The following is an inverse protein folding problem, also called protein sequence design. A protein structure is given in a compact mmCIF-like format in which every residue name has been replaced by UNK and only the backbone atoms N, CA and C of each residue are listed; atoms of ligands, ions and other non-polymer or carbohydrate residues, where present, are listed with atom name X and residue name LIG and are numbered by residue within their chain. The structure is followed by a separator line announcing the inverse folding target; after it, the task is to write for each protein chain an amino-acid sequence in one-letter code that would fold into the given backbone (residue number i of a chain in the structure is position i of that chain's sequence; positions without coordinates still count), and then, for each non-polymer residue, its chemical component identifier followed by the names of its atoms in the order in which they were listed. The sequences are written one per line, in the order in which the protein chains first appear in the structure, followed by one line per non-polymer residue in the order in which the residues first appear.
data_IF_950308456890
#
_entry.id   IF_950308456890
#
_cell.length_a   1.000
_cell.length_b   1.000
_cell.length_c   1.000
_cell.angle_alpha   90.00
_cell.angle_beta   90.00
_cell.angle_gamma   90.00
#
_symmetry.space_group_name_H-M   'P 1'
#
loop_
_entity.id
_entity.type
_entity.pdbx_description
1 polymer ?
#
# COMPACT_ATOMS: atom_id res chain seq x y z
N UNK A 1 -105.46 -44.61 128.43
CA UNK A 1 -104.29 -45.47 126.91
C UNK A 1 -104.15 -43.52 126.55
N UNK A 2 -103.11 -43.52 126.37
CA UNK A 2 -102.14 -42.72 125.53
C UNK A 2 -102.49 -42.33 124.48
N UNK A 3 -103.03 -41.87 123.60
CA UNK A 3 -103.42 -41.70 122.29
C UNK A 3 -102.11 -41.48 121.39
N UNK A 4 -102.15 -42.41 120.61
CA UNK A 4 -100.74 -42.36 119.52
C UNK A 4 -101.04 -41.25 118.52
N UNK A 5 -100.44 -40.49 118.57
CA UNK A 5 -100.43 -39.52 116.94
C UNK A 5 -100.57 -40.59 115.67
N UNK A 6 -101.30 -39.79 115.01
CA UNK A 6 -101.34 -40.54 113.68
C UNK A 6 -100.22 -40.76 112.97
N UNK A 7 -99.92 -41.82 112.39
CA UNK A 7 -98.73 -41.91 111.24
C UNK A 7 -98.27 -40.63 110.56
N UNK A 8 -99.14 -39.60 109.78
CA UNK A 8 -99.17 -39.05 109.12
C UNK A 8 -99.71 -37.51 109.56
N UNK A 9 -99.27 -37.03 111.14
CA UNK A 9 -99.18 -36.01 111.82
C UNK A 9 -98.14 -35.50 112.04
N UNK A 10 -97.94 -34.28 111.27
CA UNK A 10 -96.69 -33.75 111.45
C UNK A 10 -96.04 -33.50 112.64
N UNK A 11 -94.90 -33.99 113.36
CA UNK A 11 -94.22 -33.67 114.49
C UNK A 11 -94.12 -32.03 114.67
N UNK A 12 -93.93 -30.89 114.01
CA UNK A 12 -93.94 -29.73 114.32
C UNK A 12 -94.77 -28.84 113.17
N UNK A 13 -95.12 -28.15 113.97
CA UNK A 13 -95.71 -26.54 113.30
C UNK A 13 -95.03 -25.92 111.94
N UNK A 14 -95.54 -25.21 111.48
CA UNK A 14 -94.78 -23.90 110.62
C UNK A 14 -93.65 -23.06 111.47
N UNK A 15 -94.04 -22.92 113.17
CA UNK A 15 -93.09 -22.16 114.11
C UNK A 15 -91.81 -23.42 114.86
N UNK A 16 -92.14 -24.81 113.58
CA UNK A 16 -90.86 -25.58 114.69
C UNK A 16 -91.48 -25.95 116.08
N UNK A 17 -92.98 -25.77 116.90
CA UNK A 17 -93.44 -25.93 118.02
C UNK A 17 -93.92 -27.05 117.60
N UNK A 18 -94.18 -28.46 118.67
CA UNK A 18 -94.75 -29.57 118.76
C UNK A 18 -95.96 -29.49 118.21
N UNK A 19 -96.63 -30.04 117.17
CA UNK A 19 -98.56 -30.13 116.78
C UNK A 19 -98.98 -30.87 118.28
N UNK A 20 -100.24 -30.18 118.60
CA UNK A 20 -100.57 -30.45 119.52
C UNK A 20 -100.83 -32.30 120.31
N UNK A 21 -100.68 -33.16 118.87
CA UNK A 21 -101.11 -34.34 119.13
C UNK A 21 -99.85 -34.79 119.61
N UNK A 22 -98.78 -34.22 118.65
CA UNK A 22 -97.53 -34.71 119.61
C UNK A 22 -96.88 -34.01 120.77
N UNK A 23 -96.96 -33.01 120.67
CA UNK A 23 -97.29 -32.48 122.39
C UNK A 23 -97.84 -33.15 123.32
N UNK A 24 -99.23 -33.77 123.39
CA UNK A 24 -100.07 -34.10 124.32
C UNK A 24 -99.17 -35.42 124.33
N UNK A 25 -99.12 -36.29 123.24
CA UNK A 25 -98.46 -37.48 123.50
C UNK A 25 -97.06 -37.79 123.90
N UNK A 26 -96.02 -36.43 123.88
CA UNK A 26 -95.10 -36.06 124.43
C UNK A 26 -95.19 -35.82 125.97
N UNK A 27 -96.35 -34.97 126.52
CA UNK A 27 -97.02 -34.65 127.46
C UNK A 27 -97.27 -36.01 128.49
N UNK A 28 -97.49 -36.83 127.45
CA UNK A 28 -98.42 -38.00 128.13
C UNK A 28 -96.85 -39.16 128.48
N UNK A 29 -96.01 -39.00 127.89
CA UNK A 29 -94.69 -39.84 128.02
C UNK A 29 -93.72 -39.22 128.80
N UNK A 30 -93.87 -37.88 128.91
CA UNK A 30 -93.04 -37.24 129.97
C UNK A 30 -93.58 -37.17 131.12
N UNK A 31 -95.04 -37.57 131.62
CA UNK A 31 -95.86 -37.55 133.04
C UNK A 31 -95.91 -39.30 133.37
N UNK A 32 -94.81 -39.86 132.46
CA UNK A 32 -94.94 -41.38 133.58
C UNK A 32 -96.30 -42.01 133.46
N UNK A 33 -97.07 -41.49 133.24
CA UNK A 33 -98.83 -42.17 133.17
C UNK A 33 -98.86 -42.83 132.14
N UNK A 34 -98.47 -42.91 131.40
CA UNK A 34 -98.63 -43.74 129.87
C UNK A 34 -97.91 -44.67 129.36
N UNK A 35 -96.82 -44.91 129.97
CA UNK A 35 -96.15 -46.25 129.12
C UNK A 35 -96.93 -47.36 129.99
N UNK A 36 -96.98 -48.33 129.65
CA UNK A 36 -96.67 -49.91 130.51
C UNK A 36 -95.39 -50.35 130.76
N UNK A 37 -94.87 -51.11 131.47
CA UNK A 37 -93.83 -51.71 131.92
C UNK A 37 -92.70 -51.69 131.14
N UNK A 38 -93.73 -53.07 129.75
CA UNK A 38 -93.08 -53.76 128.54
C UNK A 38 -92.63 -52.16 127.98
N UNK A 39 -92.97 -51.46 127.56
CA UNK A 39 -93.09 -50.15 126.67
C UNK A 39 -91.72 -49.61 127.03
N UNK A 40 -91.34 -49.17 128.16
CA UNK A 40 -89.75 -48.62 129.29
C UNK A 40 -88.92 -50.01 128.88
N UNK A 41 -89.15 -50.97 128.98
CA UNK A 41 -87.74 -51.79 128.90
C UNK A 41 -87.65 -51.89 127.49
N UNK A 42 -88.55 -51.88 126.21
CA UNK A 42 -88.19 -51.89 125.02
C UNK A 42 -87.42 -50.80 124.68
N UNK A 43 -87.55 -49.31 125.29
CA UNK A 43 -87.14 -48.48 124.54
C UNK A 43 -85.52 -47.99 125.70
N UNK A 44 -85.40 -48.61 126.87
CA UNK A 44 -83.83 -49.14 127.59
C UNK A 44 -83.28 -50.28 126.70
N UNK A 45 -83.55 -51.28 125.94
CA UNK A 45 -83.37 -52.48 125.51
C UNK A 45 -82.63 -51.58 124.39
N UNK A 46 -83.44 -50.57 123.17
CA UNK A 46 -82.96 -49.76 122.11
C UNK A 46 -82.00 -48.48 122.17
N UNK A 47 -82.26 -48.16 123.62
CA UNK A 47 -80.92 -47.03 123.94
C UNK A 47 -79.90 -48.15 124.11
N UNK A 48 -79.64 -49.39 124.73
CA UNK A 48 -78.25 -50.07 125.02
C UNK A 48 -78.40 -50.39 123.40
N UNK A 49 -79.18 -50.87 122.54
CA UNK A 49 -78.39 -51.21 121.16
C UNK A 49 -77.76 -50.06 120.54
N UNK A 50 -78.00 -48.86 120.17
CA UNK A 50 -77.34 -48.14 120.05
C UNK A 50 -76.13 -47.63 120.49
N UNK A 51 -76.06 -47.64 121.74
CA UNK A 51 -74.73 -47.50 122.29
C UNK A 51 -73.80 -48.48 122.15
N UNK A 52 -74.67 -49.67 121.80
CA UNK A 52 -73.24 -50.88 121.15
C UNK A 52 -72.73 -51.01 120.30
N UNK A 53 -73.56 -50.20 119.30
CA UNK A 53 -72.79 -49.95 117.91
C UNK A 53 -72.32 -48.81 117.89
N UNK A 54 -72.68 -47.33 118.42
CA UNK A 54 -71.26 -46.63 119.06
C UNK A 54 -70.26 -46.73 119.27
N UNK A 55 -70.69 -47.39 120.20
CA UNK A 55 -68.67 -48.15 120.50
C UNK A 55 -67.82 -48.98 120.12
N UNK A 56 -68.39 -49.43 118.75
CA UNK A 56 -67.96 -50.41 117.71
C UNK A 56 -67.28 -49.12 117.25
N UNK A 57 -65.55 -48.85 117.15
CA UNK A 57 -64.63 -48.30 116.77
C UNK A 57 -63.94 -49.52 116.12
N UNK A 58 -64.26 -49.81 114.98
CA UNK A 58 -63.85 -50.83 114.19
C UNK A 58 -64.10 -51.61 113.02
N UNK A 59 -64.83 -51.14 112.21
CA UNK A 59 -65.07 -51.78 110.77
C UNK A 59 -64.33 -52.30 109.97
N UNK A 60 -64.10 -53.14 110.23
CA UNK A 60 -62.71 -53.90 109.00
C UNK A 60 -63.54 -54.12 107.67
N UNK A 61 -62.94 -52.90 106.90
CA UNK A 61 -63.24 -52.84 105.59
C UNK A 61 -62.05 -53.66 104.77
N UNK A 62 -62.09 -54.52 104.38
CA UNK A 62 -60.87 -55.40 103.42
C UNK A 62 -61.07 -54.51 102.22
N UNK A 63 -59.66 -53.63 101.96
CA UNK A 63 -58.78 -53.13 100.97
C UNK A 63 -58.02 -54.22 100.27
N UNK A 64 -58.02 -55.07 98.60
CA UNK A 64 -57.61 -55.07 98.19
C UNK A 64 -57.15 -54.10 97.05
N UNK A 65 -55.59 -54.37 97.10
CA UNK A 65 -54.80 -53.41 95.94
C UNK A 65 -55.32 -54.32 94.75
N UNK A 66 -55.57 -53.74 93.65
CA UNK A 66 -55.56 -54.25 91.95
C UNK A 66 -54.93 -53.32 91.06
N UNK A 67 -54.14 -53.81 90.34
CA UNK A 67 -52.95 -53.10 89.47
C UNK A 67 -52.20 -52.61 89.87
N UNK A 68 -51.91 -51.25 89.81
CA UNK A 68 -50.69 -50.67 90.85
C UNK A 68 -50.63 -49.91 91.74
N UNK A 69 -51.82 -50.58 92.73
CA UNK A 69 -51.90 -50.48 94.07
C UNK A 69 -51.33 -51.63 94.90
N UNK A 70 -51.00 -51.05 95.70
CA UNK A 70 -50.40 -52.01 96.88
C UNK A 70 -50.95 -51.07 98.43
N UNK A 71 -51.82 -52.42 99.04
CA UNK A 71 -52.22 -52.30 100.55
C UNK A 71 -51.30 -52.76 101.37
N UNK A 72 -50.91 -52.28 102.29
CA UNK A 72 -50.29 -52.65 103.41
C UNK A 72 -50.90 -51.81 104.92
N UNK A 73 -51.36 -53.08 106.02
CA UNK A 73 -51.41 -52.17 106.97
C UNK A 73 -52.14 -53.54 108.13
N UNK A 74 -52.41 -53.39 109.73
CA UNK A 74 -53.28 -54.07 110.08
C UNK A 74 -54.27 -53.52 110.59
N UNK A 75 -53.86 -51.95 110.81
CA UNK A 75 -54.78 -51.02 111.60
C UNK A 75 -55.17 -49.84 111.40
N UNK A 76 -54.25 -49.32 110.35
CA UNK A 76 -54.47 -48.19 109.24
C UNK A 76 -53.88 -49.02 108.10
N UNK A 77 -55.04 -48.81 106.76
CA UNK A 77 -54.44 -49.23 105.68
C UNK A 77 -54.10 -48.11 105.11
N UNK A 78 -53.02 -48.04 104.81
CA UNK A 78 -51.71 -47.17 103.59
C UNK A 78 -52.37 -47.86 102.37
N UNK A 79 -52.29 -46.61 101.22
CA UNK A 79 -52.65 -47.06 99.91
C UNK A 79 -51.88 -46.10 99.45
N UNK A 80 -50.46 -47.05 98.40
CA UNK A 80 -49.68 -46.36 97.79
C UNK A 80 -49.59 -46.89 95.88
N UNK A 81 -49.13 -46.04 95.01
CA UNK A 81 -49.54 -46.64 94.16
C UNK A 81 -47.92 -47.38 93.64
N UNK A 82 -47.50 -48.33 93.72
CA UNK A 82 -46.47 -49.19 93.09
C UNK A 82 -45.66 -47.93 92.02
N UNK A 83 -44.04 -48.13 92.57
CA UNK A 83 -43.50 -47.33 90.94
C UNK A 83 -43.96 -45.84 90.98
N UNK A 84 -44.70 -45.54 91.74
CA UNK A 84 -44.79 -44.08 92.00
C UNK A 84 -44.28 -43.11 92.37
N UNK A 85 -44.06 -41.75 92.05
CA UNK A 85 -43.05 -40.92 92.46
C UNK A 85 -43.71 -39.71 92.24
N UNK A 86 -43.69 -38.64 93.37
CA UNK A 86 -44.25 -37.23 93.50
C UNK A 86 -44.10 -36.26 92.57
N UNK A 87 -42.72 -36.63 92.50
CA UNK A 87 -41.78 -35.74 91.37
C UNK A 87 -40.77 -36.18 90.43
N UNK A 88 -41.35 -36.35 89.08
CA UNK A 88 -40.64 -36.99 88.49
C UNK A 88 -39.69 -36.76 87.44
N UNK A 89 -40.38 -35.18 87.76
CA UNK A 89 -39.60 -34.06 86.59
C UNK A 89 -40.28 -34.37 84.76
N UNK A 90 -40.01 -33.36 84.26
CA UNK A 90 -41.12 -33.23 82.59
C UNK A 90 -40.56 -34.51 81.60
N UNK A 91 -39.53 -34.89 82.15
CA UNK A 91 -38.69 -36.21 80.93
C UNK A 91 -39.53 -37.16 81.01
N UNK A 92 -40.53 -37.24 81.80
CA UNK A 92 -41.02 -38.70 82.09
C UNK A 92 -42.72 -38.50 82.19
N UNK A 93 -43.22 -40.01 82.08
CA UNK A 93 -44.58 -39.62 81.68
C UNK A 93 -45.36 -41.35 82.24
N UNK A 94 -46.10 -41.06 82.72
CA UNK A 94 -46.96 -42.11 83.70
C UNK A 94 -47.80 -42.96 82.81
N UNK A 95 -47.62 -44.18 82.48
CA UNK A 95 -48.14 -44.88 81.74
C UNK A 95 -47.58 -46.20 81.69
N UNK A 96 -47.75 -47.10 80.84
CA UNK A 96 -47.46 -49.03 80.42
C UNK A 96 -46.17 -48.92 80.00
N UNK A 97 -45.02 -49.65 80.27
CA UNK A 97 -43.66 -49.20 79.60
C UNK A 97 -44.00 -51.01 78.43
N UNK A 98 -42.84 -50.80 77.96
CA UNK A 98 -42.78 -51.93 76.66
C UNK A 98 -42.71 -53.68 77.54
N UNK A 99 -42.54 -53.90 78.83
CA UNK A 99 -43.31 -55.04 79.50
C UNK A 99 -44.20 -55.47 79.76
N UNK A 100 -44.94 -54.29 79.65
CA UNK A 100 -46.53 -54.04 79.60
C UNK A 100 -46.91 -53.46 81.44
N UNK A 101 -45.78 -53.59 81.90
CA UNK A 101 -46.17 -52.71 83.84
C UNK A 101 -46.54 -51.36 83.70
N UNK A 102 -46.95 -50.73 84.28
CA UNK A 102 -47.34 -49.38 85.24
C UNK A 102 -46.14 -48.93 86.20
N UNK A 103 -45.89 -47.65 85.25
CA UNK A 103 -45.47 -46.84 85.99
C UNK A 103 -44.53 -45.49 85.72
N UNK A 104 -43.63 -44.55 86.16
CA UNK A 104 -43.03 -44.07 85.51
C UNK A 104 -42.29 -44.22 84.52
N UNK A 105 -42.11 -43.59 83.49
CA UNK A 105 -41.09 -43.79 82.18
C UNK A 105 -40.74 -42.95 81.65
N UNK A 106 -38.88 -43.08 80.97
CA UNK A 106 -38.47 -41.54 80.25
C UNK A 106 -39.23 -41.73 78.68
N UNK A 107 -39.72 -40.27 78.49
CA UNK A 107 -40.35 -39.89 77.40
C UNK A 107 -39.49 -40.16 76.21
N UNK A 108 -37.90 -40.48 76.43
CA UNK A 108 -37.53 -40.79 75.66
C UNK A 108 -37.37 -42.42 75.48
N UNK A 109 -37.40 -43.27 76.35
CA UNK A 109 -37.34 -44.96 75.83
C UNK A 109 -38.71 -45.00 75.23
N UNK A 110 -40.07 -44.74 75.21
CA UNK A 110 -41.30 -44.40 74.20
C UNK A 110 -41.07 -43.97 72.80
N UNK A 111 -39.91 -43.37 72.34
CA UNK A 111 -39.65 -43.27 71.14
C UNK A 111 -38.44 -43.98 70.41
N UNK A 112 -38.93 -44.50 69.26
CA UNK A 112 -37.55 -45.32 68.78
C UNK A 112 -37.38 -43.78 67.33
N UNK A 113 -36.12 -44.48 67.06
CA UNK A 113 -35.86 -43.66 65.99
C UNK A 113 -35.42 -44.64 64.67
N UNK A 114 -35.57 -44.16 63.50
CA UNK A 114 -34.78 -44.89 62.49
C UNK A 114 -33.90 -44.56 61.77
N UNK A 115 -33.16 -44.92 60.37
CA UNK A 115 -32.13 -45.06 60.31
C UNK A 115 -31.78 -43.60 59.85
N UNK A 116 -32.77 -43.09 59.25
CA UNK A 116 -32.72 -41.36 59.03
C UNK A 116 -32.20 -40.32 60.01
N UNK A 117 -32.73 -40.48 61.37
CA UNK A 117 -33.01 -40.02 62.32
C UNK A 117 -32.39 -40.44 63.64
N UNK A 118 -31.61 -39.22 63.94
CA UNK A 118 -30.43 -39.56 65.38
C UNK A 118 -31.28 -39.03 66.61
N UNK A 119 -31.33 -40.41 67.66
CA UNK A 119 -32.14 -39.86 69.11
C UNK A 119 -30.85 -39.74 69.96
N UNK A 120 -30.38 -38.83 70.79
CA UNK A 120 -29.26 -38.36 72.11
C UNK A 120 -30.46 -38.32 72.86
N UNK A 121 -30.29 -38.73 73.97
CA UNK A 121 -30.71 -38.49 75.48
C UNK A 121 -29.40 -37.98 76.44
N UNK A 122 -29.94 -36.85 76.83
CA UNK A 122 -29.18 -36.00 77.72
C UNK A 122 -29.23 -37.22 79.20
N UNK A 123 -27.94 -37.91 79.60
CA UNK A 123 -27.95 -38.70 80.82
C UNK A 123 -28.14 -37.88 82.14
N UNK A 124 -28.32 -36.13 82.36
CA UNK A 124 -28.68 -36.10 83.53
C UNK A 124 -29.67 -35.05 83.59
N UNK A 125 -30.41 -34.95 82.75
CA UNK A 125 -32.02 -34.25 82.94
C UNK A 125 -32.94 -35.14 82.27
N UNK A 126 -32.47 -36.12 81.12
CA UNK A 126 -33.49 -37.36 80.34
C UNK A 126 -34.52 -36.74 79.35
N UNK A 127 -34.03 -35.22 78.73
CA UNK A 127 -34.37 -34.42 77.60
C UNK A 127 -33.75 -35.51 76.32
N UNK A 128 -34.85 -35.62 75.44
CA UNK A 128 -34.66 -36.61 74.24
C UNK A 128 -34.56 -35.55 73.04
N UNK A 129 -33.25 -35.51 72.43
CA UNK A 129 -33.32 -34.68 71.05
C UNK A 129 -33.13 -35.38 70.24
N UNK A 130 -33.69 -34.69 68.79
CA UNK A 130 -33.47 -35.17 67.98
C UNK A 130 -32.57 -34.92 66.55
N UNK A 131 -32.31 -35.36 65.81
CA UNK A 131 -31.60 -34.60 64.39
C UNK A 131 -31.23 -35.65 63.23
N UNK A 132 -31.03 -35.05 62.13
CA UNK A 132 -30.96 -36.20 60.96
C UNK A 132 -29.91 -37.24 61.16
N UNK A 133 -29.49 -38.31 60.76
CA UNK A 133 -28.51 -38.80 60.50
C UNK A 133 -27.15 -38.76 59.61
N UNK A 134 -26.12 -38.57 60.02
CA UNK A 134 -24.90 -38.58 58.78
C UNK A 134 -24.98 -38.96 57.46
N UNK A 135 -25.37 -37.67 56.40
CA UNK A 135 -25.21 -38.64 55.25
C UNK A 135 -24.33 -38.96 54.36
N UNK A 136 -23.16 -39.42 54.10
CA UNK A 136 -22.08 -39.33 53.23
C UNK A 136 -22.59 -38.92 52.10
N UNK A 137 -21.24 -38.25 52.12
CA UNK A 137 -21.58 -37.33 50.46
C UNK A 137 -21.26 -38.59 49.65
N UNK A 138 -22.07 -38.94 48.28
CA UNK A 138 -22.11 -40.25 47.42
C UNK A 138 -20.68 -39.89 46.61
N UNK A 139 -20.51 -38.51 46.30
CA UNK A 139 -18.99 -37.98 45.26
C UNK A 139 -19.78 -38.77 44.18
N UNK A 140 -21.07 -38.60 43.73
CA UNK A 140 -22.06 -39.08 42.26
C UNK A 140 -22.57 -37.92 42.08
N UNK A 141 -22.33 -36.96 41.11
CA UNK A 141 -23.17 -35.53 40.97
C UNK A 141 -22.57 -35.04 39.20
N UNK A 142 -23.84 -35.39 38.52
CA UNK A 142 -23.56 -35.03 36.91
C UNK A 142 -23.89 -33.69 36.77
N UNK A 143 -24.20 -32.88 37.42
CA UNK A 143 -24.75 -31.31 37.14
C UNK A 143 -24.64 -30.53 38.47
N UNK A 144 -24.41 -29.02 38.38
CA UNK A 144 -24.41 -28.54 39.31
C UNK A 144 -25.55 -27.76 40.14
N UNK A 145 -26.17 -27.79 40.87
CA UNK A 145 -27.56 -26.79 41.07
C UNK A 145 -27.26 -25.55 42.06
N UNK A 146 -28.63 -24.56 41.72
CA UNK A 146 -28.21 -23.45 42.75
C UNK A 146 -29.20 -23.93 43.57
N UNK A 147 -29.21 -23.99 44.84
CA UNK A 147 -29.82 -24.06 45.90
C UNK A 147 -30.52 -22.81 46.77
N UNK A 148 -31.90 -23.19 46.97
CA UNK A 148 -32.61 -21.87 47.82
C UNK A 148 -32.87 -22.48 49.67
N UNK A 149 -32.67 -21.80 50.04
CA UNK A 149 -32.64 -22.02 51.87
C UNK A 149 -34.21 -21.41 52.17
N UNK A 150 -34.71 -21.87 53.23
CA UNK A 150 -35.46 -21.25 53.91
C UNK A 150 -34.89 -20.24 55.07
N UNK A 151 -35.74 -19.41 55.92
CA UNK A 151 -35.25 -18.75 57.21
C UNK A 151 -34.59 -19.48 58.19
N UNK A 152 -35.30 -21.12 58.06
CA UNK A 152 -34.43 -21.88 58.94
C UNK A 152 -33.46 -22.93 58.61
N UNK A 153 -32.61 -22.52 57.01
CA UNK A 153 -31.34 -22.96 56.49
C UNK A 153 -31.53 -24.43 56.04
N UNK A 154 -33.38 -24.74 55.75
CA UNK A 154 -33.24 -26.08 54.78
C UNK A 154 -33.62 -25.76 53.16
N UNK A 155 -33.29 -26.66 52.68
CA UNK A 155 -33.29 -26.69 51.11
C UNK A 155 -34.73 -26.82 51.24
N UNK A 156 -35.24 -25.70 50.22
CA UNK A 156 -36.56 -25.57 49.71
C UNK A 156 -36.94 -25.40 48.45
N UNK A 157 -35.56 -25.18 47.73
CA UNK A 157 -35.83 -25.30 46.60
C UNK A 157 -34.69 -25.87 45.63
N UNK A 158 -34.41 -26.53 44.61
CA UNK A 158 -33.11 -26.99 43.56
C UNK A 158 -33.36 -26.70 42.04
N UNK A 159 -32.66 -25.94 41.48
CA UNK A 159 -32.84 -25.96 39.47
C UNK A 159 -31.35 -25.95 39.64
N UNK A 160 -31.21 -26.49 38.47
CA UNK A 160 -29.86 -26.30 37.53
C UNK A 160 -29.50 -25.04 37.34
N UNK A 161 -27.92 -25.31 37.20
CA UNK A 161 -27.45 -24.06 37.54
C UNK A 161 -26.90 -23.99 36.02
N UNK A 162 -26.80 -22.98 35.30
CA UNK A 162 -26.37 -22.92 33.71
C UNK A 162 -24.80 -21.48 34.46
N UNK A 163 -24.19 -21.33 33.31
CA UNK A 163 -22.96 -20.52 33.73
C UNK A 163 -23.39 -18.76 33.92
N UNK A 164 -24.58 -18.90 33.55
CA UNK A 164 -25.52 -17.27 33.70
C UNK A 164 -25.60 -17.57 34.96
N UNK A 165 -25.50 -18.21 35.64
CA UNK A 165 -25.92 -18.09 37.28
C UNK A 165 -24.75 -17.82 38.46
N UNK A 166 -23.62 -17.81 37.94
CA UNK A 166 -22.55 -17.77 38.43
C UNK A 166 -22.08 -16.31 37.99
N UNK A 167 -21.72 -15.49 39.28
CA UNK A 167 -20.45 -14.11 38.45
C UNK A 167 -19.13 -14.56 38.36
N UNK A 168 -18.65 -13.56 37.53
CA UNK A 168 -17.35 -13.73 36.68
C UNK A 168 -16.84 -13.05 37.71
N UNK A 169 -15.78 -13.67 37.63
CA UNK A 169 -14.17 -13.51 38.55
C UNK A 169 -13.11 -12.85 37.87
N UNK A 170 -11.85 -13.62 37.89
CA UNK A 170 -10.65 -13.19 37.27
C UNK A 170 -11.01 -13.95 36.12
N UNK A 171 -11.37 -15.41 35.84
CA UNK A 171 -11.88 -16.40 35.19
C UNK A 171 -13.27 -15.51 34.41
N UNK A 172 -12.76 -15.14 32.93
CA UNK A 172 -14.47 -14.22 32.67
C UNK A 172 -14.80 -15.58 31.54
N UNK A 173 -16.12 -15.73 31.79
CA UNK A 173 -16.96 -17.18 30.53
C UNK A 173 -16.77 -16.91 28.96
N UNK A 174 -16.69 -17.89 28.34
CA UNK A 174 -16.49 -17.32 26.65
C UNK A 174 -18.31 -17.08 26.57
N UNK A 175 -18.53 -15.65 26.11
CA UNK A 175 -19.86 -15.39 25.21
C UNK A 175 -18.87 -14.96 23.59
N UNK A 176 -19.95 -15.22 22.93
CA UNK A 176 -19.81 -15.13 21.28
C UNK A 176 -19.02 -13.56 21.70
N UNK A 177 -19.90 -12.59 22.26
CA UNK A 177 -19.69 -11.11 22.19
C UNK A 177 -18.22 -10.95 22.43
N UNK A 178 -18.06 -11.44 23.87
CA UNK A 178 -16.40 -11.47 23.82
C UNK A 178 -15.54 -11.56 23.04
N UNK A 179 -15.56 -12.83 22.53
CA UNK A 179 -14.66 -13.19 21.41
C UNK A 179 -15.12 -12.77 20.34
N UNK A 180 -15.60 -12.21 19.59
CA UNK A 180 -15.99 -10.75 18.72
C UNK A 180 -14.70 -9.42 19.03
N UNK A 181 -15.09 -9.21 20.31
CA UNK A 181 -14.54 -8.08 20.99
C UNK A 181 -13.29 -7.91 21.03
N UNK A 182 -12.72 -9.41 21.82
CA UNK A 182 -11.28 -9.32 21.78
C UNK A 182 -10.79 -9.51 20.17
N UNK A 183 -11.23 -10.36 19.33
CA UNK A 183 -10.44 -10.52 17.78
C UNK A 183 -10.94 -8.50 16.95
N UNK A 184 -12.37 -7.86 17.34
CA UNK A 184 -11.79 -6.57 16.94
C UNK A 184 -10.73 -5.77 17.49
N UNK A 185 -10.50 -5.96 18.64
CA UNK A 185 -9.30 -5.40 19.62
C UNK A 185 -7.94 -5.60 19.22
N UNK A 186 -8.49 -6.79 18.78
CA UNK A 186 -6.81 -7.50 18.55
C UNK A 186 -6.62 -6.79 16.80
N UNK A 187 -7.31 -6.52 16.07
CA UNK A 187 -7.45 -6.05 14.47
C UNK A 187 -6.96 -4.52 15.10
N UNK A 188 -7.83 -4.12 16.18
CA UNK A 188 -7.60 -2.25 15.89
C UNK A 188 -6.41 -2.00 16.29
N UNK A 189 -5.77 -2.95 17.22
CA UNK A 189 -4.26 -3.25 18.03
C UNK A 189 -3.25 -3.31 16.56
N UNK A 190 -3.76 -4.33 15.40
CA UNK A 190 -2.97 -4.28 14.51
C UNK A 190 -2.33 -3.14 13.76
N UNK A 191 -1.11 -3.18 13.17
CA UNK A 191 -0.59 -2.00 12.53
C UNK A 191 -0.78 -2.64 11.05
N UNK A 192 -0.79 -2.18 10.55
CA UNK A 192 -0.95 -1.93 8.89
C UNK A 192 -0.29 -1.02 7.80
N UNK A 193 0.44 -1.50 6.82
CA UNK A 193 0.76 -1.12 5.68
C UNK A 193 0.39 -0.69 4.47
N UNK A 194 -0.44 0.16 4.09
CA UNK A 194 -0.73 -0.37 2.92
C UNK A 194 -2.56 -1.00 2.49
N UNK A 195 -2.99 -1.49 4.09
CA UNK A 195 -3.92 -2.05 3.74
C UNK A 195 -4.44 -1.85 5.37
N UNK A 196 -5.92 -1.45 5.06
CA UNK A 196 -6.27 -1.13 6.60
C UNK A 196 -7.48 -2.48 6.84
N UNK A 197 -7.85 -2.72 7.76
CA UNK A 197 -8.33 -4.34 8.43
C UNK A 197 -9.59 -3.55 9.74
N UNK A 198 -10.72 -3.65 9.29
CA UNK A 198 -11.43 -3.38 10.25
C UNK A 198 -12.62 -4.69 10.73
N UNK A 199 -12.93 -4.66 11.92
CA UNK A 199 -14.14 -5.61 12.54
C UNK A 199 -14.95 -4.93 12.12
N UNK A 200 -16.18 -5.53 11.78
CA UNK A 200 -17.74 -5.41 11.86
C UNK A 200 -18.45 -6.44 12.54
N UNK A 201 -18.68 -6.20 13.83
CA UNK A 201 -19.27 -6.92 14.49
C UNK A 201 -20.46 -7.15 14.70
N UNK A 202 -21.30 -6.53 13.97
CA UNK A 202 -22.69 -6.45 13.64
C UNK A 202 -22.65 -7.81 12.76
N UNK A 203 -22.05 -7.60 11.64
CA UNK A 203 -21.94 -9.02 10.68
C UNK A 203 -20.78 -9.73 10.73
N UNK A 204 -20.51 -9.72 12.08
CA UNK A 204 -19.27 -10.96 12.15
C UNK A 204 -18.01 -10.95 10.96
N UNK A 205 -17.48 -9.64 10.56
CA UNK A 205 -16.61 -10.43 9.69
C UNK A 205 -15.63 -9.42 9.46
N UNK A 206 -14.23 -9.61 8.80
CA UNK A 206 -13.31 -8.82 8.63
C UNK A 206 -13.32 -7.86 7.39
N UNK A 207 -13.31 -6.58 7.12
CA UNK A 207 -13.26 -6.10 6.14
C UNK A 207 -12.02 -5.24 6.02
N UNK A 208 -11.10 -5.36 4.74
CA UNK A 208 -10.42 -5.02 4.42
C UNK A 208 -10.03 -4.32 3.03
N UNK A 209 -9.89 -2.85 3.09
CA UNK A 209 -9.56 -2.10 2.06
C UNK A 209 -8.33 -2.08 2.36
N UNK A 210 -8.27 -1.79 0.63
CA UNK A 210 -6.26 -1.67 0.18
C UNK A 210 -6.00 0.14 -0.09
N UNK A 211 -4.87 0.01 1.37
CA UNK A 211 -4.84 1.62 1.15
C UNK A 211 -2.85 1.68 0.59
N UNK A 212 -2.75 1.25 0.12
CA UNK A 212 -1.37 1.09 -0.73
C UNK A 212 -1.18 2.67 -1.60
N UNK A 213 -0.30 3.31 -1.11
CA UNK A 213 0.28 4.83 -1.58
C UNK A 213 0.58 3.88 -3.32
N UNK A 214 0.85 2.70 -3.48
CA UNK A 214 1.08 2.37 -4.86
C UNK A 214 -0.31 2.61 -5.64
N UNK A 215 -1.72 2.76 -5.48
CA UNK A 215 -2.88 3.23 -6.16
C UNK A 215 -2.85 4.69 -6.10
N UNK A 216 -1.84 5.41 -5.72
CA UNK A 216 -2.23 6.79 -5.19
C UNK A 216 -1.06 7.02 -5.85
N UNK A 217 0.24 7.06 -6.14
CA UNK A 217 1.21 6.93 -6.73
C UNK A 217 1.18 6.79 -8.32
N UNK A 218 0.16 5.98 -8.56
CA UNK A 218 -0.23 5.36 -9.94
C UNK A 218 -1.20 6.67 -10.05
N UNK A 219 -2.06 6.94 -9.74
CA UNK A 219 -3.33 7.59 -9.64
C UNK A 219 -2.74 9.54 -10.04
N UNK A 220 -1.36 9.17 -9.05
CA UNK A 220 -0.88 10.77 -9.00
C UNK A 220 0.16 10.65 -10.29
N UNK A 221 0.99 9.57 -10.88
CA UNK A 221 1.75 9.84 -12.11
C UNK A 221 0.53 9.74 -13.02
N UNK A 222 -0.30 9.07 -13.40
CA UNK A 222 -1.16 9.03 -14.43
C UNK A 222 -1.51 10.49 -14.54
N UNK A 223 -2.08 11.15 -13.44
CA UNK A 223 -2.69 12.72 -13.26
C UNK A 223 -1.22 13.89 -13.96
N UNK A 224 -0.08 13.40 -13.07
CA UNK A 224 1.06 14.12 -13.67
C UNK A 224 1.05 14.34 -15.55
N UNK A 225 1.15 15.95 -15.78
CA UNK A 225 1.23 15.94 -17.44
C UNK A 225 2.42 15.14 -17.42
N UNK A 226 2.84 14.50 -18.91
CA UNK A 226 3.94 13.92 -19.59
C UNK A 226 5.14 14.35 -19.51
N UNK A 227 6.18 14.13 -18.62
CA UNK A 227 7.49 14.62 -18.46
C UNK A 227 7.90 14.36 -20.13
N UNK A 228 7.64 13.36 -21.04
CA UNK A 228 7.91 13.17 -22.27
C UNK A 228 6.80 13.90 -23.49
N UNK A 229 6.67 15.67 -23.25
CA UNK A 229 5.92 15.62 -24.35
C UNK A 229 6.20 15.12 -25.55
N UNK A 230 6.84 14.05 -25.77
CA UNK A 230 8.30 13.63 -26.66
C UNK A 230 7.57 13.38 -28.01
N UNK A 231 6.17 12.83 -27.96
CA UNK A 231 5.76 12.87 -29.25
C UNK A 231 5.18 14.15 -29.29
N UNK A 232 6.73 14.74 -30.28
CA UNK A 232 6.59 16.21 -31.10
C UNK A 232 5.43 15.56 -31.97
N UNK A 233 4.16 16.55 -32.13
CA UNK A 233 3.10 16.54 -32.97
C UNK A 233 3.70 16.36 -34.23
N UNK A 234 2.55 15.38 -35.44
CA UNK A 234 3.00 15.46 -36.61
C UNK A 234 3.13 16.86 -36.80
N UNK A 235 2.43 17.70 -36.58
CA UNK A 235 2.77 18.95 -36.69
C UNK A 235 3.46 19.92 -36.60
N UNK A 236 4.25 19.85 -35.37
CA UNK A 236 5.27 20.10 -34.50
C UNK A 236 6.34 19.50 -35.40
N UNK A 237 6.37 18.26 -35.56
CA UNK A 237 7.69 18.02 -36.54
C UNK A 237 7.52 18.34 -38.00
N UNK A 238 6.65 18.34 -38.65
CA UNK A 238 6.28 19.36 -39.85
C UNK A 238 6.86 20.27 -39.69
N UNK A 239 6.94 21.31 -38.69
CA UNK A 239 7.15 23.11 -38.68
C UNK A 239 8.67 23.05 -38.22
N UNK A 240 9.43 21.98 -37.37
CA UNK A 240 10.79 22.03 -37.18
C UNK A 240 11.73 21.11 -38.42
N UNK A 241 11.29 20.59 -39.59
CA UNK A 241 11.74 20.19 -40.93
C UNK A 241 12.93 21.05 -40.96
N UNK A 242 13.78 21.03 -41.77
CA UNK A 242 14.68 22.30 -42.18
C UNK A 242 14.27 22.57 -43.85
N UNK A 243 13.94 21.71 -44.29
CA UNK A 243 13.04 21.56 -45.58
C UNK A 243 11.24 21.37 -45.69
N UNK A 244 10.81 22.64 -45.44
CA UNK A 244 9.39 22.94 -45.57
C UNK A 244 8.63 22.62 -46.68
N UNK A 245 8.94 22.70 -47.94
CA UNK A 245 8.53 22.59 -49.27
C UNK A 245 10.04 22.81 -50.20
N UNK A 246 9.74 22.01 -51.39
CA UNK A 246 10.81 22.13 -52.44
C UNK A 246 9.92 22.74 -53.73
N UNK A 247 10.37 23.86 -54.02
CA UNK A 247 9.80 24.79 -54.95
C UNK A 247 8.28 24.73 -55.19
N UNK A 248 7.66 25.09 -53.56
CA UNK A 248 5.97 25.13 -53.50
C UNK A 248 5.58 23.85 -53.49
N UNK A 249 5.68 22.52 -53.32
CA UNK A 249 5.67 21.28 -53.10
C UNK A 249 5.97 21.14 -51.83
N UNK A 250 4.65 20.41 -50.80
CA UNK A 250 4.64 19.70 -49.86
C UNK A 250 4.24 18.11 -50.04
N UNK A 251 5.08 17.60 -48.84
CA UNK A 251 4.54 15.56 -48.83
C UNK A 251 5.50 15.10 -49.68
N UNK A 252 4.61 14.00 -49.68
CA UNK A 252 5.93 13.59 -51.37
C UNK A 252 6.09 14.44 -52.14
N UNK A 253 7.20 14.83 -52.33
CA UNK A 253 7.80 15.55 -53.30
C UNK A 253 8.82 14.91 -53.92
N UNK A 254 7.90 14.82 -55.45
CA UNK A 254 8.59 14.13 -56.51
C UNK A 254 9.16 15.12 -57.40
N UNK A 255 11.01 15.29 -57.79
CA UNK A 255 11.38 16.45 -58.42
C UNK A 255 11.52 16.07 -59.82
N UNK A 256 11.29 16.64 -60.61
CA UNK A 256 11.76 16.55 -62.50
C UNK A 256 12.63 17.64 -62.51
N UNK A 257 13.20 17.30 -63.43
CA UNK A 257 14.41 18.59 -64.01
C UNK A 257 14.00 19.68 -63.83
N UNK A 258 12.46 20.00 -64.31
CA UNK A 258 11.96 21.70 -64.05
C UNK A 258 12.36 22.18 -62.85
N UNK A 259 11.47 21.41 -62.10
CA UNK A 259 11.34 21.56 -60.79
C UNK A 259 12.91 22.17 -59.95
N UNK A 260 13.83 22.13 -60.53
CA UNK A 260 15.48 22.72 -60.19
C UNK A 260 16.08 23.48 -61.35
N UNK A 261 15.64 23.34 -62.28
CA UNK A 261 15.84 24.30 -63.46
C UNK A 261 16.51 23.57 -64.59
N UNK A 262 17.08 22.36 -64.38
CA UNK A 262 18.00 21.38 -65.28
C UNK A 262 17.73 21.45 -66.38
N UNK A 263 18.29 21.13 -67.34
CA UNK A 263 18.53 21.67 -68.98
C UNK A 263 17.80 20.10 -69.71
N UNK A 264 16.40 20.59 -70.24
CA UNK A 264 15.42 19.65 -70.69
C UNK A 264 16.25 18.52 -72.16
N UNK A 265 15.86 17.93 -72.25
CA UNK A 265 16.10 16.87 -72.96
C UNK A 265 16.13 17.67 -74.77
N UNK A 266 15.37 18.53 -75.18
CA UNK A 266 15.34 19.33 -75.69
C UNK A 266 16.53 20.45 -76.08
N UNK A 267 16.82 20.79 -74.68
CA UNK A 267 18.39 21.65 -75.02
C UNK A 267 19.35 21.08 -74.93
N UNK A 268 19.28 19.65 -74.58
CA UNK A 268 20.34 18.82 -74.71
C UNK A 268 20.75 18.48 -76.31
N UNK A 269 19.35 17.96 -76.65
CA UNK A 269 19.56 17.76 -78.32
C UNK A 269 19.85 19.06 -79.01
N UNK A 270 19.53 19.87 -78.86
CA UNK A 270 20.26 21.32 -79.27
C UNK A 270 21.75 21.35 -79.36
N UNK A 271 22.36 21.18 -77.81
CA UNK A 271 23.26 21.24 -77.90
C UNK A 271 24.08 20.60 -78.67
N UNK A 272 23.90 18.99 -78.73
CA UNK A 272 24.97 18.31 -79.28
C UNK A 272 24.50 18.49 -80.91
N UNK A 273 23.92 19.30 -81.25
CA UNK A 273 23.52 19.36 -82.95
C UNK A 273 24.16 21.03 -83.13
N UNK A 274 24.96 21.30 -82.12
CA UNK A 274 25.65 22.45 -82.10
C UNK A 274 26.88 22.24 -82.19
N UNK A 275 27.46 21.43 -82.20
CA UNK A 275 29.09 21.11 -81.80
C UNK A 275 29.63 19.91 -82.68
N UNK A 276 28.87 19.45 -83.34
CA UNK A 276 29.17 18.42 -84.36
C UNK A 276 30.79 18.59 -85.22
N UNK A 277 31.38 18.06 -85.24
CA UNK A 277 32.40 17.67 -86.24
C UNK A 277 32.13 17.89 -87.71
N UNK A 278 32.84 18.59 -88.60
CA UNK A 278 32.90 18.93 -89.97
C UNK A 278 32.88 17.19 -90.19
N UNK A 279 31.95 16.93 -91.77
CA UNK A 279 32.53 15.51 -92.47
C UNK A 279 34.39 15.50 -92.86
N UNK A 280 34.18 14.12 -91.65
CA UNK A 280 35.92 13.71 -92.40
C UNK A 280 36.14 13.09 -93.74
N UNK A 281 35.60 13.92 -94.38
CA UNK A 281 35.97 13.31 -96.12
C UNK A 281 37.02 14.65 -97.15
N UNK A 282 37.63 14.86 -96.00
CA UNK A 282 39.02 15.74 -96.70
C UNK A 282 38.89 16.73 -97.20
N UNK A 283 37.71 17.12 -97.41
CA UNK A 283 37.18 18.83 -97.48
C UNK A 283 36.75 19.63 -96.87
N UNK A 284 37.46 20.78 -97.28
CA UNK A 284 37.64 22.10 -96.28
C UNK A 284 35.91 22.35 -96.23
N UNK A 285 35.30 22.86 -94.85
CA UNK A 285 33.70 23.06 -94.60
C UNK A 285 33.75 24.04 -93.99
N UNK A 286 33.40 25.42 -94.43
CA UNK A 286 32.53 26.53 -93.45
C UNK A 286 31.17 25.93 -93.04
N UNK A 287 30.94 26.46 -91.34
CA UNK A 287 29.48 25.94 -90.50
C UNK A 287 28.69 27.43 -90.99
N UNK A 288 27.26 27.33 -91.26
CA UNK A 288 26.37 28.41 -91.77
C UNK A 288 24.62 27.96 -91.41
N UNK A 289 24.63 28.75 -90.65
CA UNK A 289 22.85 28.28 -90.39
C UNK A 289 23.07 26.87 -89.87
N UNK A 290 23.68 25.79 -89.11
CA UNK A 290 24.04 24.75 -89.08
C UNK A 290 23.85 23.54 -89.64
N UNK A 291 24.09 24.18 -90.63
CA UNK A 291 24.85 23.28 -91.75
C UNK A 291 26.24 23.36 -92.31
N UNK A 292 26.97 22.13 -92.24
CA UNK A 292 28.33 22.40 -93.03
C UNK A 292 28.30 22.71 -94.50
N UNK A 293 29.26 23.52 -94.89
CA UNK A 293 28.92 24.24 -95.99
C UNK A 293 30.58 23.91 -97.29
N UNK A 294 30.54 23.10 -98.28
CA UNK A 294 32.26 23.14 -98.86
C UNK A 294 32.60 24.13 -99.16
N UNK A 295 34.18 24.72 -98.82
CA UNK A 295 34.36 25.73 -99.06
C UNK A 295 35.34 25.47 -100.48
N UNK A 296 34.74 26.04 -101.85
CA UNK A 296 35.86 26.18 -102.99
C UNK A 296 36.56 26.69 -103.52
N UNK A 297 38.24 26.55 -103.32
CA UNK A 297 38.90 27.42 -102.75
C UNK A 297 40.03 28.39 -104.18
N UNK A 298 40.79 29.27 -103.61
CA UNK A 298 41.59 30.50 -104.43
C UNK A 298 42.88 29.62 -103.71
N UNK A 299 43.66 29.16 -104.34
CA UNK A 299 45.04 28.92 -104.78
C UNK A 299 45.74 30.31 -105.02
N UNK A 300 46.64 30.98 -104.94
CA UNK A 300 47.26 32.41 -105.13
C UNK A 300 48.60 32.48 -105.07
N UNK A 301 49.39 31.86 -106.49
CA UNK A 301 51.30 32.04 -106.49
C UNK A 301 50.86 33.10 -106.75
N UNK A 302 52.07 34.31 -106.23
CA UNK A 302 52.56 35.45 -106.19
C UNK A 302 52.75 36.27 -107.30
N UNK A 303 52.01 36.47 -108.26
CA UNK A 303 52.09 37.44 -109.43
C UNK A 303 52.76 38.74 -109.62
N UNK A 304 53.41 39.20 -108.65
CA UNK A 304 54.32 39.99 -109.49
C UNK A 304 55.51 40.11 -107.74
N UNK A 305 56.78 40.67 -108.07
CA UNK A 305 57.57 41.39 -106.83
C UNK A 305 58.05 42.75 -107.70
N UNK A 306 58.23 43.88 -106.42
CA UNK A 306 58.37 45.44 -106.96
C UNK A 306 58.00 45.67 -108.44
N UNK A 307 56.97 45.41 -109.10
CA UNK A 307 55.99 45.77 -110.14
C UNK A 307 56.82 45.49 -111.50
N UNK A 308 57.62 44.20 -111.23
CA UNK A 308 58.25 43.31 -112.64
C UNK A 308 57.32 41.64 -112.34
N UNK A 309 57.25 41.79 -113.41
CA UNK A 309 56.39 40.80 -114.13
C UNK A 309 57.00 39.87 -114.87
N UNK A 310 57.22 38.15 -114.31
CA UNK A 310 58.25 36.87 -115.15
C UNK A 310 59.33 36.47 -113.68
N UNK A 311 60.53 35.66 -114.36
CA UNK A 311 61.35 35.41 -113.65
C UNK A 311 61.90 36.11 -112.93
N UNK A 312 62.52 37.49 -112.04
CA UNK A 312 62.99 38.00 -111.38
C UNK A 312 64.45 37.83 -111.27
N UNK A 313 65.23 37.63 -111.51
CA UNK A 313 66.50 37.55 -111.09
C UNK A 313 67.09 38.81 -110.36
N UNK A 314 67.72 38.75 -108.69
CA UNK A 314 67.88 39.90 -108.61
C UNK A 314 69.53 39.73 -108.31
N UNK A 315 70.24 40.77 -108.14
CA UNK A 315 71.80 40.46 -108.40
C UNK A 315 72.00 40.34 -106.60
N UNK A 316 73.06 39.21 -106.40
CA UNK A 316 73.29 38.26 -104.77
C UNK A 316 75.19 39.24 -104.67
N UNK A 317 75.15 38.38 -103.08
CA UNK A 317 76.34 38.89 -102.31
C UNK A 317 77.01 37.87 -101.69
N UNK A 318 78.21 37.35 -102.70
CA UNK A 318 79.47 36.11 -101.92
C UNK A 318 80.63 36.87 -101.75
N UNK A 319 81.18 36.00 -100.80
CA UNK A 319 82.95 36.49 -100.25
C UNK A 319 83.64 34.97 -100.42
N UNK A 320 84.77 35.07 -100.76
CA UNK A 320 85.57 33.89 -101.31
C UNK A 320 86.53 34.34 -101.40
N UNK A 321 87.36 33.86 -102.08
CA UNK A 321 89.12 34.51 -102.20
C UNK A 321 89.36 34.17 -103.68
N UNK A 322 88.52 33.62 -104.21
CA UNK A 322 88.44 33.60 -105.67
C UNK A 322 87.69 34.04 -106.16
N UNK A 323 87.88 34.38 -107.56
CA UNK A 323 86.08 34.92 -108.24
C UNK A 323 85.44 34.35 -108.31
N UNK A 324 84.23 34.30 -108.26
CA UNK A 324 82.86 33.66 -108.50
C UNK A 324 82.48 33.53 -109.85
N UNK A 325 81.59 32.05 -109.99
CA UNK A 325 81.41 31.52 -110.90
C UNK A 325 79.73 31.54 -111.04
N UNK A 326 79.25 31.06 -112.13
CA UNK A 326 77.46 30.82 -111.85
C UNK A 326 77.55 29.56 -110.60
N UNK A 327 78.01 28.40 -110.84
CA UNK A 327 77.48 28.14 -109.27
C UNK A 327 77.12 28.48 -107.95
N UNK A 328 78.47 29.62 -107.63
CA UNK A 328 78.40 30.18 -106.43
C UNK A 328 77.16 30.73 -106.06
N UNK A 329 76.17 30.94 -106.97
CA UNK A 329 75.28 31.99 -106.96
C UNK A 329 73.96 31.06 -107.33
N UNK A 330 74.13 29.65 -107.58
CA UNK A 330 72.89 28.91 -108.05
C UNK A 330 72.78 29.50 -109.59
N UNK A 331 72.99 30.22 -110.32
CA UNK A 331 72.55 30.41 -111.36
C UNK A 331 73.59 31.06 -111.84
N UNK A 332 73.24 31.74 -113.59
CA UNK A 332 74.13 32.43 -114.17
C UNK A 332 74.87 33.93 -113.62
N UNK A 333 75.61 33.79 -113.48
CA UNK A 333 76.19 35.21 -113.32
C UNK A 333 75.43 36.51 -113.77
N UNK A 334 75.25 37.58 -113.21
CA UNK A 334 74.50 38.67 -113.71
C UNK A 334 75.29 40.19 -113.37
N UNK A 335 74.84 40.89 -113.96
CA UNK A 335 75.09 42.32 -113.81
C UNK A 335 74.97 42.97 -112.47
N UNK A 336 75.93 43.42 -111.51
CA UNK A 336 75.78 43.89 -110.63
C UNK A 336 75.69 42.55 -109.37
N UNK A 337 75.64 41.37 -109.70
CA UNK A 337 76.50 40.11 -108.45
C UNK A 337 78.11 41.36 -108.07
N UNK A 338 77.88 40.82 -106.72
CA UNK A 338 78.75 41.67 -105.89
C UNK A 338 79.54 40.25 -105.35
N UNK A 339 80.53 40.85 -105.02
CA UNK A 339 81.92 39.70 -104.57
C UNK A 339 82.82 40.49 -103.78
N UNK A 340 83.41 39.74 -102.44
CA UNK A 340 84.14 40.37 -101.60
C UNK A 340 85.31 39.46 -102.00
N UNK A 341 86.48 39.83 -102.34
CA UNK A 341 87.81 38.92 -102.01
C UNK A 341 88.22 39.09 -100.65
N UNK A 342 88.23 37.93 -100.08
CA UNK A 342 88.51 37.57 -98.42
C UNK A 342 90.28 37.64 -98.83
N UNK A 343 90.89 36.79 -99.53
CA UNK A 343 92.50 37.05 -100.06
C UNK A 343 93.07 38.36 -99.77
N UNK A 344 92.48 39.62 -100.67
CA UNK A 344 92.79 41.02 -100.26
C UNK A 344 91.90 42.15 -99.69
N UNK A 345 90.17 41.11 -99.53
CA UNK A 345 89.79 42.26 -98.60
C UNK A 345 88.75 43.34 -99.59
N UNK A 346 89.26 43.04 -100.81
CA UNK A 346 88.72 44.08 -102.11
C UNK A 346 87.31 43.71 -102.60
N UNK A 347 86.13 44.28 -102.59
CA UNK A 347 84.77 44.13 -102.87
C UNK A 347 84.96 44.27 -104.58
N UNK A 348 84.26 43.68 -105.42
CA UNK A 348 84.53 43.44 -106.93
C UNK A 348 82.75 43.53 -107.74
N UNK A 349 82.26 44.14 -108.53
CA UNK A 349 80.94 43.82 -109.17
C UNK A 349 81.24 43.31 -110.22
N UNK A 350 80.28 42.13 -110.57
CA UNK A 350 80.16 41.57 -112.06
C UNK A 350 79.61 42.99 -112.84
N UNK A 351 80.40 43.25 -113.98
CA UNK A 351 79.50 43.83 -115.10
C UNK A 351 80.53 43.97 -116.08
N UNK A 352 79.17 43.23 -117.37
CA UNK A 352 79.88 42.60 -118.89
C UNK A 352 80.79 41.59 -118.61
N UNK A 353 80.65 40.39 -117.78
CA UNK A 353 81.35 39.45 -117.73
C UNK A 353 82.89 39.22 -116.89
N UNK A 354 83.07 40.62 -116.70
CA UNK A 354 84.05 40.68 -115.71
C UNK A 354 83.85 41.36 -114.64
N UNK A 355 85.26 41.30 -113.70
CA UNK A 355 84.81 41.38 -112.11
C UNK A 355 85.64 43.03 -111.57
N UNK A 356 84.86 43.86 -112.09
CA UNK A 356 85.75 45.47 -111.73
C UNK A 356 85.51 45.99 -110.38
N UNK A 357 86.88 46.45 -109.57
CA UNK A 357 87.35 46.44 -108.31
C UNK A 357 86.80 48.10 -107.82
N UNK A 358 85.48 48.04 -107.03
CA UNK A 358 84.84 48.72 -106.29
C UNK A 358 85.84 50.02 -105.52
N UNK A 359 86.37 51.10 -106.14
CA UNK A 359 87.27 51.68 -105.33
C UNK A 359 86.47 53.31 -105.31
N UNK A 360 85.29 53.29 -104.52
CA UNK A 360 84.82 54.56 -103.74
C UNK A 360 85.65 55.43 -102.90
N UNK A 361 86.87 54.92 -102.26
CA UNK A 361 87.18 56.02 -101.48
C UNK A 361 88.37 56.97 -101.52
N UNK A 362 88.34 57.91 -102.84
CA UNK A 362 88.84 58.68 -103.57
C UNK A 362 88.28 60.13 -103.54
N UNK A 363 87.41 60.32 -103.20
CA UNK A 363 86.52 61.56 -103.86
C UNK A 363 85.86 62.30 -102.57
N UNK A 364 86.61 62.35 -101.45
CA UNK A 364 85.56 62.88 -100.40
C UNK A 364 86.79 63.25 -98.95
N UNK A 365 87.83 63.24 -99.74
CA UNK A 365 88.97 63.54 -98.48
C UNK A 365 89.41 64.89 -98.43
N UNK A 366 88.33 66.27 -98.67
CA UNK A 366 88.80 67.93 -98.98
C UNK A 366 87.60 68.22 -98.01
N UNK A 367 88.45 69.34 -97.21
CA UNK A 367 87.11 70.15 -96.63
C UNK A 367 87.18 71.54 -97.51
N UNK A 368 86.39 71.84 -97.82
CA UNK A 368 85.84 72.80 -98.29
C UNK A 368 86.79 74.08 -97.82
N UNK A 369 87.36 74.70 -98.36
CA UNK A 369 87.76 76.30 -98.16
C UNK A 369 88.00 77.05 -98.41
N UNK A 370 87.54 78.21 -98.36
CA UNK A 370 87.28 79.41 -99.59
C UNK A 370 88.45 80.70 -99.16
N UNK A 371 89.40 80.95 -100.05
CA UNK A 371 90.03 82.32 -99.61
C UNK A 371 89.15 83.51 -99.68
N UNK A 372 89.84 84.27 -98.30
CA UNK A 372 89.26 85.48 -98.53
C UNK A 372 88.96 86.38 -99.91
N UNK A 373 89.26 85.76 -100.68
CA UNK A 373 88.69 86.47 -101.93
C UNK A 373 87.91 85.75 -102.60
N UNK A 374 87.13 84.52 -102.41
CA UNK A 374 86.27 83.69 -102.63
C UNK A 374 86.28 81.99 -103.01
N UNK A 375 87.65 82.01 -103.71
CA UNK A 375 88.02 81.23 -104.62
C UNK A 375 88.67 80.02 -103.78
N UNK A 376 88.10 78.36 -104.04
CA UNK A 376 87.81 77.27 -103.31
C UNK A 376 89.46 77.06 -103.31
N UNK A 377 89.86 77.01 -102.29
CA UNK A 377 91.35 76.40 -101.87
C UNK A 377 91.19 75.09 -100.53
N UNK A 378 90.68 74.12 -101.39
CA UNK A 378 90.43 73.18 -100.21
C UNK A 378 91.26 72.09 -99.59
N UNK A 379 91.49 71.89 -98.27
CA UNK A 379 92.32 71.27 -97.57
C UNK A 379 92.40 70.16 -97.42
N UNK A 380 93.39 69.38 -98.28
CA UNK A 380 93.60 67.86 -97.91
C UNK A 380 93.55 67.55 -96.40
N UNK A 381 92.92 66.39 -96.35
CA UNK A 381 92.79 65.46 -94.68
C UNK A 381 93.81 64.09 -95.11
N UNK A 382 94.13 63.98 -94.30
CA UNK A 382 94.94 63.03 -93.86
C UNK A 382 94.20 61.52 -94.00
N UNK A 383 94.82 60.24 -94.17
CA UNK A 383 93.95 59.41 -94.47
C UNK A 383 93.15 58.85 -93.42
N UNK A 384 93.05 59.66 -92.16
CA UNK A 384 92.36 58.59 -91.21
C UNK A 384 91.37 60.14 -90.77
N UNK A 385 91.18 60.96 -91.77
CA UNK A 385 90.01 62.17 -91.92
C UNK A 385 90.26 63.42 -91.03
N UNK A 386 92.19 63.39 -90.36
CA UNK A 386 91.99 64.63 -89.72
C UNK A 386 93.02 65.49 -90.55
N UNK A 387 92.51 67.12 -90.29
CA UNK A 387 93.19 68.03 -91.46
C UNK A 387 94.53 68.70 -90.40
N UNK A 388 95.52 68.20 -92.05
CA UNK A 388 96.93 68.46 -91.29
C UNK A 388 97.08 69.90 -90.64
N UNK A 389 97.77 70.34 -90.17
CA UNK A 389 98.48 71.36 -89.42
C UNK A 389 99.79 71.60 -88.99
N UNK A 390 100.18 72.37 -89.08
CA UNK A 390 101.43 72.59 -88.67
C UNK A 390 101.84 73.62 -87.66
N UNK A 391 102.79 73.68 -86.54
CA UNK A 391 102.67 74.73 -85.22
C UNK A 391 103.90 75.74 -85.57
N UNK A 392 103.76 76.72 -85.26
CA UNK A 392 104.87 77.58 -85.98
C UNK A 392 105.99 76.83 -85.48
N UNK A 393 106.74 76.47 -84.91
CA UNK A 393 108.16 75.78 -84.97
C UNK A 393 108.16 74.53 -86.22
N UNK A 394 107.20 74.33 -86.78
CA UNK A 394 107.62 73.15 -88.12
C UNK A 394 106.46 71.84 -87.85
N UNK A 395 106.42 71.71 -86.23
CA UNK A 395 106.01 70.47 -86.13
C UNK A 395 104.72 70.00 -86.58
N UNK A 396 104.55 68.75 -87.25
CA UNK A 396 103.18 68.69 -88.08
C UNK A 396 102.24 67.81 -86.48
N UNK A 397 101.03 68.75 -86.84
CA UNK A 397 100.16 68.37 -85.17
C UNK A 397 99.16 67.86 -86.34
N UNK A 398 97.91 66.85 -86.44
CA UNK A 398 97.01 67.27 -86.97
C UNK A 398 95.61 67.00 -86.09
N UNK A 399 94.25 67.82 -86.37
CA UNK A 399 92.95 67.97 -85.59
C UNK A 399 92.18 66.91 -85.75
N UNK A 400 91.47 66.10 -85.10
CA UNK A 400 90.78 64.94 -85.30
C UNK A 400 89.25 65.85 -85.53
N UNK A 401 88.21 65.61 -87.03
CA UNK A 401 87.60 66.29 -87.12
C UNK A 401 86.26 65.63 -86.10
N UNK A 402 85.33 65.97 -85.30
CA UNK A 402 84.42 65.42 -84.71
C UNK A 402 83.28 65.57 -85.58
N UNK A 403 82.18 64.29 -85.62
CA UNK A 403 81.35 64.84 -86.01
C UNK A 403 80.51 65.45 -85.72
#
# INVERSE_FOLDING_TARGET
MVAIPRPQAAIADRAGLPTREWYTYLLDLANSAGMTPDQLQRFEELVAAVDALQGQEGGRATIQGVGSIETVGLEIVQIYLVGDNDAPGASWYYGTGPDGVKGWYAIADSLAATADLTKAVDAGTGVATFGLADLPNSGVGTAIYKTTRDAKGRTSGQVAATTSDLPEGTNLYFTTERGQDATGAAITAGTFDGLTLTYDDTGNRINGANTDKGSTAVAAHVAQADPHPQYTTTAEASAAAPVQSVNGQTGNVSITPANIGAATAAQGAKADSALQDAPSDGTIYGRKNGGWTVVTGGSGAVTSVNARTGAVAVPDFVSKATAPTAADYGRALINGDRWRNLGNGVLYTQQDGAWLYDNAASLSRYVPAYLRSGASSPIPLNADGSVPAYLRNGTATSFPLQA
#
